data_IF_120068547774
#
_entry.id   IF_120068547774
#
_cell.length_a   1.000
_cell.length_b   1.000
_cell.length_c   1.000
_cell.angle_alpha   90.00
_cell.angle_beta   90.00
_cell.angle_gamma   90.00
#
_symmetry.space_group_name_H-M   'P 1'
#
loop_
_entity.id
_entity.type
_entity.pdbx_description
1 polymer ?
#
# COMPACT_ATOMS: atom_id res chain seq x y z
N UNK A 1 5.00 10.18 -18.63
CA UNK A 1 5.13 8.95 -18.73
C UNK A 1 4.99 7.98 -18.25
N UNK A 2 3.38 7.10 -18.72
CA UNK A 2 3.06 6.07 -18.19
C UNK A 2 4.46 5.19 -18.42
N UNK A 3 4.01 4.26 -16.67
CA UNK A 3 4.75 3.64 -16.36
C UNK A 3 4.47 2.29 -16.63
N UNK A 4 5.66 1.20 -17.74
CA UNK A 4 5.73 -0.15 -18.20
C UNK A 4 5.44 -1.08 -17.44
N UNK A 5 4.84 -2.17 -17.33
CA UNK A 5 5.04 -3.43 -16.48
C UNK A 5 6.62 -3.62 -17.02
N UNK A 6 7.29 -4.27 -17.95
CA UNK A 6 8.31 -4.75 -18.02
C UNK A 6 9.07 -3.52 -17.74
N UNK A 7 9.35 -1.85 -17.99
CA UNK A 7 10.48 -1.66 -17.11
C UNK A 7 10.35 -1.38 -15.49
N UNK A 8 8.69 -1.64 -14.73
CA UNK A 8 9.16 -1.48 -13.00
C UNK A 8 9.59 -3.01 -13.09
N UNK A 9 9.45 -4.10 -13.74
CA UNK A 9 9.89 -5.26 -12.84
C UNK A 9 11.34 -5.11 -13.75
N UNK A 10 11.62 -5.07 -14.26
CA UNK A 10 13.07 -4.42 -14.04
C UNK A 10 13.89 -4.24 -13.29
N UNK A 11 12.99 -2.98 -12.98
CA UNK A 11 13.60 -2.03 -11.74
C UNK A 11 13.59 -2.69 -10.49
N UNK A 12 12.32 -3.28 -10.19
CA UNK A 12 12.15 -4.34 -9.14
C UNK A 12 13.52 -5.26 -9.24
N UNK A 13 13.67 -6.25 -10.28
CA UNK A 13 14.27 -6.68 -10.31
C UNK A 13 16.25 -6.45 -9.87
N UNK A 14 16.28 -5.49 -10.07
CA UNK A 14 17.60 -4.71 -10.03
C UNK A 14 18.08 -4.26 -8.40
N UNK A 15 16.53 -3.53 -7.50
CA UNK A 15 16.84 -2.63 -6.57
C UNK A 15 16.75 -3.41 -4.79
N UNK A 16 15.67 -5.11 -5.52
CA UNK A 16 15.19 -5.71 -4.67
C UNK A 16 16.38 -7.30 -4.26
N UNK A 17 16.19 -7.57 -3.28
CA UNK A 17 16.60 -9.09 -3.08
C UNK A 17 15.83 -9.86 -3.71
N UNK A 18 16.20 -10.91 -4.06
CA UNK A 18 15.39 -11.98 -4.27
C UNK A 18 14.67 -12.89 -3.54
N UNK A 19 14.37 -12.41 -1.98
CA UNK A 19 13.04 -12.64 -1.28
C UNK A 19 12.30 -11.38 -1.66
N UNK A 20 12.73 -10.10 -1.37
CA UNK A 20 11.72 -9.43 -1.64
C UNK A 20 11.08 -8.73 -2.63
N UNK A 21 11.90 -9.77 -3.89
CA UNK A 21 11.20 -9.50 -5.23
C UNK A 21 10.41 -10.69 -5.83
N UNK A 22 10.47 -11.72 -4.67
CA UNK A 22 9.11 -12.98 -5.01
C UNK A 22 7.90 -12.30 -4.18
N UNK A 23 8.35 -11.76 -3.82
CA UNK A 23 7.04 -11.10 -2.76
C UNK A 23 6.48 -9.95 -3.15
N UNK A 24 6.98 -9.44 -4.06
CA UNK A 24 6.54 -8.13 -4.85
C UNK A 24 6.12 -8.44 -6.17
N UNK A 25 6.49 -9.35 -6.29
CA UNK A 25 5.45 -10.44 -7.71
C UNK A 25 4.27 -10.78 -6.94
N UNK A 26 4.41 -11.33 -5.97
CA UNK A 26 3.17 -12.13 -5.90
C UNK A 26 1.94 -11.11 -5.29
N UNK A 27 2.59 -9.85 -4.71
CA UNK A 27 1.62 -8.49 -4.52
C UNK A 27 1.15 -7.98 -5.87
N UNK A 28 2.31 -7.91 -6.41
CA UNK A 28 1.58 -7.44 -8.31
C UNK A 28 0.70 -8.49 -8.95
N UNK A 29 0.71 -9.67 -8.95
CA UNK A 29 -0.33 -10.55 -9.58
C UNK A 29 -1.72 -10.62 -8.76
N UNK A 30 -1.35 -10.54 -7.67
CA UNK A 30 -2.54 -10.17 -6.79
C UNK A 30 -3.29 -9.13 -6.74
N UNK A 31 -2.45 -8.13 -6.96
CA UNK A 31 -2.96 -6.81 -7.14
C UNK A 31 -4.04 -6.88 -8.53
N UNK A 32 -3.41 -7.04 -9.61
CA UNK A 32 -3.81 -7.43 -11.12
C UNK A 32 -4.86 -8.70 -10.54
N UNK A 33 -5.03 -9.32 -10.18
CA UNK A 33 -5.97 -9.97 -10.36
C UNK A 33 -7.49 -9.58 -9.85
N UNK A 34 -7.47 -8.67 -7.94
CA UNK A 34 -7.99 -8.14 -8.05
C UNK A 34 -8.55 -7.04 -7.98
N UNK A 35 -7.74 -6.25 -9.09
CA UNK A 35 -8.18 -5.37 -9.98
C UNK A 35 -9.41 -6.00 -10.77
N UNK A 36 -9.08 -6.79 -11.75
CA UNK A 36 -9.89 -7.38 -12.63
C UNK A 36 -11.27 -7.64 -12.06
N UNK A 37 -10.75 -8.19 -11.20
CA UNK A 37 -12.44 -8.51 -10.79
C UNK A 37 -13.22 -7.62 -10.00
N UNK A 38 -12.89 -6.37 -9.16
CA UNK A 38 -13.39 -4.96 -9.45
C UNK A 38 -13.42 -4.16 -10.54
N UNK A 39 -13.24 -4.62 -11.55
CA UNK A 39 -13.13 -3.63 -12.45
C UNK A 39 -12.46 -2.39 -12.99
N UNK A 40 -11.09 -2.54 -11.66
CA UNK A 40 -10.42 -1.27 -12.20
C UNK A 40 -9.40 -1.54 -13.25
N UNK A 41 -8.16 -0.71 -13.51
CA UNK A 41 -7.24 -0.84 -14.53
C UNK A 41 -6.07 -1.96 -13.80
N UNK A 42 -5.99 -3.38 -14.37
CA UNK A 42 -5.00 -4.18 -14.18
C UNK A 42 -3.48 -3.89 -14.17
N UNK A 43 -3.41 -3.30 -15.59
CA UNK A 43 -2.10 -2.65 -15.54
C UNK A 43 -1.54 -1.83 -14.51
N UNK A 44 -2.39 -0.83 -14.24
CA UNK A 44 -2.02 -0.17 -13.10
C UNK A 44 -1.63 -0.96 -11.77
N UNK A 45 -2.40 -1.26 -11.87
CA UNK A 45 -2.65 -2.11 -10.28
C UNK A 45 -1.20 -2.97 -10.33
N UNK A 46 -1.18 -3.49 -11.25
CA UNK A 46 0.16 -4.98 -11.50
C UNK A 46 1.34 -3.63 -11.57
N UNK A 47 1.90 -2.14 -12.10
CA UNK A 47 2.31 -1.48 -12.07
C UNK A 47 3.07 -0.95 -10.40
N UNK A 48 2.16 -0.62 -9.93
CA UNK A 48 2.02 0.18 -8.08
C UNK A 48 2.41 -1.47 -6.96
N UNK A 49 2.10 -2.57 -7.94
CA UNK A 49 2.26 -3.56 -6.85
C UNK A 49 3.61 -4.07 -6.98
N UNK A 50 4.42 -4.34 -8.16
CA UNK A 50 5.76 -4.21 -8.97
C UNK A 50 6.45 -3.18 -7.97
N UNK A 51 5.82 -1.87 -7.83
CA UNK A 51 6.81 -0.47 -7.48
C UNK A 51 6.49 -0.31 -5.70
N UNK A 52 5.93 -1.04 -5.34
CA UNK A 52 5.66 -0.19 -3.68
C UNK A 52 6.65 -0.65 -3.03
N UNK A 53 7.68 -1.64 -2.89
CA UNK A 53 8.79 -1.64 -2.34
C UNK A 53 9.93 -1.59 -2.64
N UNK A 54 10.18 -0.52 -3.90
CA UNK A 54 11.31 -0.21 -4.84
C UNK A 54 12.25 0.44 -3.80
N UNK A 55 12.02 0.98 -2.26
CA UNK A 55 12.85 1.99 -1.44
C UNK A 55 12.79 1.03 -0.40
N UNK A 56 12.35 -0.19 -0.09
CA UNK A 56 11.91 -1.35 1.11
C UNK A 56 13.76 -1.18 1.61
N UNK A 57 14.51 -1.46 0.79
CA UNK A 57 16.25 -1.95 1.26
C UNK A 57 16.99 -0.80 1.11
N UNK A 58 16.74 0.27 1.17
CA UNK A 58 17.14 2.05 0.84
C UNK A 58 17.78 1.72 2.89
N UNK A 59 18.87 1.67 3.18
CA UNK A 59 19.25 1.58 4.49
C UNK A 59 18.00 3.30 5.39
N UNK A 60 17.75 2.66 6.42
CA UNK A 60 16.97 3.55 7.64
C UNK A 60 17.25 4.92 7.48
N UNK A 61 18.98 5.22 7.79
CA UNK A 61 19.47 6.50 7.95
C UNK A 61 19.53 6.90 6.72
N UNK A 62 19.61 6.45 5.51
CA UNK A 62 19.80 7.14 4.41
C UNK A 62 17.82 7.17 3.74
N UNK A 63 17.15 7.03 4.34
CA UNK A 63 15.58 6.78 4.13
C UNK A 63 15.19 8.27 4.58
N UNK A 64 15.51 8.37 6.11
CA UNK A 64 15.31 9.62 6.93
C UNK A 64 15.94 10.51 6.04
N UNK A 65 17.13 10.69 5.58
CA UNK A 65 18.52 11.50 4.80
C UNK A 65 17.24 11.94 3.60
N UNK A 66 16.93 11.20 2.69
CA UNK A 66 16.18 11.38 1.96
C UNK A 66 14.49 12.15 1.69
N UNK A 67 13.80 11.45 2.97
CA UNK A 67 12.70 12.40 3.22
C UNK A 67 12.85 13.58 3.97
N UNK A 68 13.69 13.96 4.32
CA UNK A 68 14.14 15.05 5.03
C UNK A 68 14.39 15.94 3.51
N UNK A 69 15.73 15.81 2.91
CA UNK A 69 15.78 16.20 1.67
C UNK A 69 14.70 16.45 0.50
N UNK A 70 13.88 15.80 0.51
CA UNK A 70 12.59 15.46 -0.27
C UNK A 70 11.70 16.60 0.05
N UNK A 71 11.41 16.67 1.42
CA UNK A 71 10.40 17.44 2.28
C UNK A 71 9.10 16.32 2.24
N UNK A 72 9.13 14.96 2.73
CA UNK A 72 8.25 14.45 2.59
C UNK A 72 8.13 14.06 4.25
N UNK A 73 8.35 14.28 5.42
CA UNK A 73 8.44 13.95 6.46
C UNK A 73 6.72 14.75 7.05
N UNK A 74 5.83 14.09 7.95
CA UNK A 74 4.62 15.39 7.45
C UNK A 74 4.27 15.13 9.10
N UNK A 75 4.73 13.48 9.77
CA UNK A 75 4.52 13.65 11.41
C UNK A 75 5.76 13.24 11.85
N UNK A 76 5.80 13.91 13.35
CA UNK A 76 7.20 12.65 13.98
C UNK A 76 7.46 11.80 13.74
N UNK A 77 6.39 10.77 13.88
CA UNK A 77 6.25 9.57 13.72
C UNK A 77 7.09 8.85 12.33
N UNK A 78 6.90 9.91 11.51
CA UNK A 78 7.86 9.42 10.59
C UNK A 78 9.51 9.62 10.72
N UNK A 79 10.14 9.92 11.63
CA UNK A 79 11.68 10.18 11.92
C UNK A 79 11.56 9.13 12.87
N UNK A 80 10.33 8.32 14.03
CA UNK A 80 10.57 7.53 15.12
C UNK A 80 10.48 6.17 14.42
N UNK A 81 9.74 6.21 13.61
CA UNK A 81 9.48 4.82 12.85
C UNK A 81 10.00 4.79 11.15
N UNK A 82 10.70 4.77 10.88
CA UNK A 82 11.27 5.50 9.41
C UNK A 82 11.00 4.35 8.49
N UNK A 83 10.66 2.87 8.57
CA UNK A 83 10.43 1.74 7.85
C UNK A 83 9.19 2.21 7.43
N UNK A 84 8.45 3.14 7.48
CA UNK A 84 7.25 3.92 6.78
C UNK A 84 7.60 4.37 5.47
N UNK A 85 8.57 5.33 5.50
CA UNK A 85 8.42 5.83 4.64
C UNK A 85 9.20 5.30 3.12
N UNK A 86 9.56 3.95 2.65
CA UNK A 86 10.01 3.40 1.53
C UNK A 86 8.89 3.46 0.89
N UNK A 87 7.64 3.67 1.32
CA UNK A 87 6.32 4.08 0.07
C UNK A 87 6.33 5.31 -0.45
N UNK A 88 6.64 6.88 0.29
CA UNK A 88 6.96 7.73 -0.01
C UNK A 88 8.08 8.21 -1.03
N UNK A 89 9.23 7.70 -0.57
CA UNK A 89 10.59 7.57 -1.37
C UNK A 89 10.62 7.18 -2.71
N UNK A 90 9.97 5.59 -2.81
CA UNK A 90 9.78 5.12 -4.34
C UNK A 90 8.49 6.09 -4.70
N UNK A 91 7.73 6.14 -4.51
CA UNK A 91 6.90 7.48 -5.62
C UNK A 91 7.32 8.17 -5.54
N UNK A 92 8.28 9.09 -4.87
CA UNK A 92 9.05 10.51 -5.31
C UNK A 92 10.09 9.94 -6.56
N UNK A 93 10.64 8.55 -5.80
CA UNK A 93 11.74 8.45 -6.82
C UNK A 93 11.87 7.88 -8.22
N UNK A 94 10.26 7.72 -8.65
CA UNK A 94 9.86 7.50 -9.72
C UNK A 94 9.38 8.08 -10.62
N UNK A 95 8.59 9.45 -9.92
CA UNK A 95 8.14 10.84 -10.15
C UNK A 95 9.30 11.30 -11.01
N UNK A 96 10.60 11.46 -10.37
CA UNK A 96 11.14 12.35 -10.58
C UNK A 96 12.61 12.36 -11.14
N UNK A 97 12.97 10.87 -10.84
CA UNK A 97 13.59 10.36 -11.59
C UNK A 97 13.35 9.28 -12.45
N UNK A 98 12.80 8.59 -12.59
CA UNK A 98 11.72 7.90 -13.80
C UNK A 98 10.67 8.82 -14.48
N UNK A 99 10.46 9.92 -14.60
CA UNK A 99 9.46 10.38 -15.20
C UNK A 99 8.16 10.13 -15.19
N UNK A 100 7.72 9.27 -14.34
CA UNK A 100 6.32 8.90 -13.89
C UNK A 100 5.30 9.85 -13.85
N UNK A 101 4.53 10.34 -14.51
CA UNK A 101 3.14 10.89 -14.32
C UNK A 101 1.51 10.38 -13.77
N UNK A 102 1.89 9.10 -13.85
CA UNK A 102 0.31 8.65 -13.35
C UNK A 102 0.07 8.84 -11.71
N UNK A 103 -0.50 10.05 -11.36
CA UNK A 103 -0.84 10.38 -9.96
C UNK A 103 -1.34 9.11 -9.04
N UNK A 104 -2.19 8.53 -9.84
CA UNK A 104 -3.13 7.22 -8.90
C UNK A 104 -2.29 6.02 -8.76
N UNK A 105 -1.33 6.07 -9.47
CA UNK A 105 -0.33 4.65 -9.14
C UNK A 105 0.86 5.27 -8.41
N UNK A 106 1.27 6.12 -8.48
CA UNK A 106 2.28 7.13 -7.24
C UNK A 106 1.33 7.49 -5.87
N UNK A 107 0.66 7.57 -5.74
CA UNK A 107 -0.86 7.64 -4.58
C UNK A 107 -0.49 6.34 -3.93
N UNK A 108 -0.75 5.05 -4.81
CA UNK A 108 -1.03 4.20 -4.12
C UNK A 108 0.18 3.30 -3.92
N UNK A 109 1.43 3.28 -4.27
CA UNK A 109 2.81 3.53 -3.84
C UNK A 109 3.15 4.31 -2.94
N UNK A 110 2.71 5.68 -2.48
CA UNK A 110 3.06 6.22 -1.43
C UNK A 110 2.42 5.92 -0.36
N UNK A 111 1.14 5.11 -0.56
CA UNK A 111 0.41 5.11 0.78
C UNK A 111 0.43 3.51 1.10
N UNK A 112 0.74 2.74 0.57
CA UNK A 112 0.80 0.97 0.47
C UNK A 112 0.97 0.61 1.99
N UNK A 113 1.64 1.14 2.72
CA UNK A 113 2.01 1.27 4.26
C UNK A 113 0.80 1.67 5.24
N UNK A 114 1.04 2.85 5.43
CA UNK A 114 0.17 3.47 6.48
C UNK A 114 -1.59 3.87 6.09
N UNK A 115 -1.93 3.37 4.40
CA UNK A 115 -3.53 4.38 4.39
C UNK A 115 -3.00 5.77 4.36
N UNK A 116 -4.27 6.13 3.70
CA UNK A 116 -5.05 7.54 4.25
C UNK A 116 -5.84 8.05 4.10
N UNK A 117 -6.83 8.93 4.41
CA UNK A 117 -8.11 9.32 4.30
C UNK A 117 -8.07 9.74 2.75
N UNK A 118 -9.37 9.54 2.25
CA UNK A 118 -9.44 9.48 0.81
C UNK A 118 -9.05 8.45 0.10
N UNK A 119 -8.64 6.90 0.54
CA UNK A 119 -8.20 6.09 -0.18
C UNK A 119 -9.11 5.85 -1.81
N UNK A 120 -8.07 6.12 -2.62
CA UNK A 120 -9.12 5.42 -4.18
C UNK A 120 -9.30 3.90 -4.15
N UNK A 121 -9.85 3.18 -4.87
CA UNK A 121 -9.95 2.12 -4.94
C UNK A 121 -8.42 1.53 -5.55
N UNK A 122 -7.56 1.74 -6.16
CA UNK A 122 -6.08 1.58 -6.73
C UNK A 122 -5.21 1.69 -4.89
N UNK A 123 -5.54 2.39 -4.01
CA UNK A 123 -4.87 2.74 -3.31
C UNK A 123 -5.12 1.46 -2.31
N UNK A 124 -6.57 1.32 -1.83
CA UNK A 124 -7.17 0.05 -1.22
C UNK A 124 -6.29 -0.93 -1.22
N UNK A 125 -6.84 -1.63 -2.77
CA UNK A 125 -6.39 -2.29 -3.70
C UNK A 125 -4.76 -3.03 -2.98
N UNK A 126 -3.61 -1.65 -3.49
CA UNK A 126 -2.29 -2.08 -3.23
C UNK A 126 -2.24 -2.25 -1.63
N UNK A 127 -2.49 -1.45 -0.87
CA UNK A 127 -2.73 -1.56 0.62
C UNK A 127 -2.94 -3.03 1.13
N UNK A 128 -3.85 -3.29 0.61
CA UNK A 128 -4.42 -4.82 0.55
C UNK A 128 -3.70 -6.01 0.73
N UNK A 129 -3.42 -5.28 -1.03
CA UNK A 129 -2.53 -6.91 -1.92
C UNK A 129 -1.45 -7.02 -1.01
N UNK A 130 -0.52 -6.19 -0.52
CA UNK A 130 0.65 -6.27 0.40
C UNK A 130 1.01 -7.07 1.41
N UNK A 131 -0.34 -7.03 2.29
CA UNK A 131 -0.61 -7.56 3.42
C UNK A 131 -1.05 -8.88 2.98
N UNK A 132 -1.70 -9.60 1.84
CA UNK A 132 -2.79 -10.20 1.40
C UNK A 132 -2.06 -11.63 0.50
N UNK A 133 -1.41 -10.73 -0.18
CA UNK A 133 -0.49 -11.97 -1.09
C UNK A 133 -0.28 -13.39 -0.74
N UNK A 134 -0.26 -14.63 -1.82
CA UNK A 134 -0.65 -15.51 -1.70
C UNK A 134 1.32 -16.30 -0.35
N UNK A 135 1.67 -15.79 -0.61
CA UNK A 135 2.61 -16.20 0.47
C UNK A 135 2.65 -15.89 1.93
N UNK A 136 1.69 -15.09 2.23
CA UNK A 136 1.81 -14.36 3.48
C UNK A 136 0.93 -15.30 4.32
N UNK A 137 1.03 -16.03 4.90
CA UNK A 137 0.72 -17.32 6.14
C UNK A 137 0.40 -16.27 7.78
N UNK A 138 -0.59 -16.24 8.51
CA UNK A 138 -1.19 -15.45 9.55
C UNK A 138 -2.67 -16.14 9.66
N UNK A 139 -3.36 -15.98 10.91
CA UNK A 139 -4.56 -16.40 11.22
C UNK A 139 -5.55 -15.63 10.94
N UNK A 140 -6.41 -16.77 10.04
CA UNK A 140 -7.64 -15.97 9.17
C UNK A 140 -7.10 -15.05 8.07
N UNK A 141 -6.07 -15.22 7.27
CA UNK A 141 -5.49 -14.29 6.07
C UNK A 141 -6.48 -14.58 5.10
N UNK A 142 -7.17 -15.93 4.85
CA UNK A 142 -7.98 -16.21 4.17
C UNK A 142 -9.74 -15.59 3.99
N UNK A 143 -9.71 -15.56 5.28
CA UNK A 143 -11.02 -14.75 5.43
C UNK A 143 -10.81 -13.30 5.17
N UNK A 144 -9.54 -12.37 5.60
CA UNK A 144 -9.26 -11.58 4.52
C UNK A 144 -9.41 -11.12 2.99
N UNK A 145 -8.78 -12.57 2.48
CA UNK A 145 -8.75 -12.68 1.08
C UNK A 145 -10.23 -12.30 0.43
N UNK A 146 -11.00 -13.42 1.02
CA UNK A 146 -12.58 -13.33 0.54
C UNK A 146 -13.23 -11.97 0.91
N UNK A 147 -13.07 -11.15 2.01
CA UNK A 147 -13.57 -9.71 2.00
C UNK A 147 -13.26 -9.14 1.03
N UNK A 148 -12.19 -9.21 0.80
CA UNK A 148 -11.25 -8.07 -0.33
C UNK A 148 -12.04 -8.49 -1.83
N UNK A 149 -12.45 -9.32 -1.86
CA UNK A 149 -13.22 -9.78 -3.19
C UNK A 149 -14.64 -9.70 -3.08
N UNK A 150 -15.23 -9.78 -2.08
CA UNK A 150 -16.68 -9.86 -1.56
C UNK A 150 -16.86 -8.31 -2.14
N UNK A 151 -16.28 -7.21 -1.67
CA UNK A 151 -15.90 -5.94 -1.02
C UNK A 151 -15.00 -5.24 -0.71
N UNK A 152 -14.42 -4.30 -1.65
CA UNK A 152 -13.09 -3.97 -1.83
C UNK A 152 -12.74 -2.98 -0.13
N UNK A 153 -13.68 -2.20 -0.08
CA UNK A 153 -13.68 -1.08 0.68
C UNK A 153 -13.69 -1.71 2.12
N UNK A 154 -14.70 -2.80 2.46
CA UNK A 154 -14.87 -3.79 3.37
C UNK A 154 -13.91 -4.63 3.95
N UNK A 155 -13.15 -4.90 2.93
CA UNK A 155 -11.84 -5.78 3.02
C UNK A 155 -10.51 -4.97 3.47
N UNK A 156 -10.46 -3.52 2.92
CA UNK A 156 -10.08 -2.99 3.73
C UNK A 156 -9.71 -2.67 4.48
N UNK A 157 -10.99 -2.24 5.09
CA UNK A 157 -11.23 -2.05 6.57
C UNK A 157 -11.15 -3.24 7.30
N UNK A 158 -10.82 -3.83 7.38
CA UNK A 158 -10.57 -5.44 7.87
C UNK A 158 -9.44 -5.92 8.11
N UNK A 159 -8.66 -5.23 6.80
CA UNK A 159 -7.05 -5.75 6.89
C UNK A 159 -6.65 -4.47 7.88
N UNK A 160 -7.12 -2.81 7.91
CA UNK A 160 -6.63 -1.94 8.74
C UNK A 160 -7.27 -2.29 10.35
N UNK A 161 -7.99 -2.97 10.25
CA UNK A 161 -8.30 -3.55 11.90
C UNK A 161 -7.90 -4.61 11.88
N UNK A 162 -7.23 -5.09 11.38
CA UNK A 162 -6.09 -6.31 11.60
C UNK A 162 -4.64 -6.00 12.08
N UNK A 163 -4.19 -5.06 10.95
CA UNK A 163 -2.90 -4.07 11.44
C UNK A 163 -3.26 -3.51 12.62
N UNK A 164 -3.80 -2.57 13.09
CA UNK A 164 -3.95 -2.26 14.14
C UNK A 164 -4.09 -2.74 15.89
N UNK A 165 -4.99 -4.18 15.14
CA UNK A 165 -4.56 -5.16 16.02
C UNK A 165 -3.18 -5.70 16.66
N UNK A 166 -2.51 -6.15 14.96
CA UNK A 166 -1.17 -6.37 15.49
C UNK A 166 -0.36 -5.61 16.22
N UNK A 167 -0.08 -4.23 16.15
CA UNK A 167 0.56 -3.25 16.35
C UNK A 167 0.41 -2.89 18.46
N UNK A 168 -1.13 -3.43 18.46
CA UNK A 168 -1.84 -3.27 19.60
C UNK A 168 -0.80 -4.56 20.45
N UNK A 169 -1.01 -5.89 19.71
CA UNK A 169 -0.74 -6.70 20.67
C UNK A 169 0.66 -7.20 20.87
N UNK A 170 1.58 -6.60 19.86
CA UNK A 170 2.53 -6.33 20.07
C UNK A 170 3.73 -5.01 20.26
N UNK A 171 2.48 -4.55 21.30
CA UNK A 171 2.88 -2.71 21.84
C UNK A 171 3.20 -2.50 21.09
N UNK A 172 3.82 -1.94 19.57
CA UNK A 172 3.89 -1.77 18.41
C UNK A 172 3.68 0.16 18.89
N UNK A 173 3.93 1.31 18.53
CA UNK A 173 3.68 2.47 18.12
C UNK A 173 2.44 2.67 17.22
N UNK A 174 1.32 3.50 17.02
CA UNK A 174 0.66 3.09 15.97
C UNK A 174 0.60 4.66 15.28
N UNK A 175 0.92 4.94 13.89
CA UNK A 175 0.94 5.82 13.11
C UNK A 175 -0.21 6.55 13.19
N UNK A 176 -0.24 7.63 13.41
CA UNK A 176 -1.63 8.69 13.37
C UNK A 176 -2.02 8.46 12.22
N UNK A 177 -1.79 8.73 11.02
CA UNK A 177 -1.94 8.08 9.71
C UNK A 177 -3.22 7.03 9.71
N UNK A 178 -2.35 5.67 10.20
CA UNK A 178 -3.21 4.66 9.98
C UNK A 178 -3.89 4.57 11.30
N UNK A 179 -4.35 5.21 11.70
CA UNK A 179 -5.60 5.51 12.99
C UNK A 179 -6.49 6.53 12.12
N UNK A 180 -5.98 7.31 11.08
CA UNK A 180 -6.78 8.21 10.85
C UNK A 180 -7.81 7.36 9.63
N UNK A 181 -6.79 6.41 8.58
CA UNK A 181 -7.43 5.51 7.58
C UNK A 181 -8.11 4.61 8.05
N UNK A 182 -8.57 4.25 9.60
CA UNK A 182 -9.56 3.26 9.99
C UNK A 182 -10.88 4.25 10.05
N UNK A 183 -10.39 5.21 10.75
CA UNK A 183 -11.71 6.34 10.97
C UNK A 183 -12.42 6.68 9.83
N UNK A 184 -11.38 6.45 9.12
CA UNK A 184 -12.34 6.90 7.15
C UNK A 184 -13.04 6.16 7.22
N UNK A 185 -12.39 4.78 7.22
CA UNK A 185 -13.01 3.48 6.83
C UNK A 185 -14.02 3.15 7.07
N UNK A 186 -14.18 3.49 8.43
CA UNK A 186 -15.10 3.05 9.37
C UNK A 186 -16.63 3.74 8.94
N UNK A 187 -16.41 5.41 8.89
CA UNK A 187 -17.00 6.32 8.63
C UNK A 187 -18.33 6.20 7.38
N UNK A 188 -17.44 5.31 5.81
CA UNK A 188 -17.55 5.38 5.25
C UNK A 188 -18.90 4.25 4.94
N UNK A 189 -18.44 3.11 5.82
CA UNK A 189 -19.52 2.05 5.66
C UNK A 189 -20.86 2.32 6.87
N UNK A 190 -20.23 3.38 7.61
CA UNK A 190 -21.58 3.56 8.36
C UNK A 190 -22.54 4.56 7.49
N UNK A 191 -22.22 5.27 6.61
CA UNK A 191 -22.66 6.23 5.51
C UNK A 191 -23.59 5.07 4.48
N UNK A 192 -22.91 4.14 3.98
CA UNK A 192 -23.35 3.49 3.08
C UNK A 192 -24.63 2.53 3.72
N UNK A 193 -24.64 2.65 4.86
CA UNK A 193 -25.87 1.71 5.81
C UNK A 193 -27.25 2.60 5.85
N UNK A 194 -27.09 3.69 5.65
CA UNK A 194 -27.96 4.90 6.37
C UNK A 194 -29.08 4.98 4.98
N UNK A 195 -28.61 4.66 3.74
CA UNK A 195 -29.33 4.92 2.66
C UNK A 195 -30.77 3.52 2.40
N UNK A 196 -30.67 2.68 3.82
CA UNK A 196 -31.96 1.89 2.77
C UNK A 196 -33.39 1.78 3.61
N UNK A 197 -33.13 2.94 4.36
CA UNK A 197 -34.36 3.10 4.71
C UNK A 197 -34.69 4.92 4.37
N UNK A 198 -35.63 5.11 3.32
CA UNK A 198 -36.82 5.96 3.60
C UNK A 198 -37.60 5.61 2.29
#
# INVERSE_FOLDING_TARGET
MELRVEEVLNLAARFLSEERFKHTLGVAECAEKMAKHHGLDPLKARCAGLAHDLAKEIPIKDQVSLARHWNLLHYPEDEQHPAVLHGPLAAYWLEHYYKVDDTEVLAAIANHTLGRPGMSPLEMLIYSADLTEPSRDFPKVDILRQSLYDDLEKGTLDCVERTLLYLKQRNNPIHPVTQLTYEDLQRRQNVGTGSKNA
#
